data_IF_412384621466
#
_entry.id   IF_412384621466
#
_cell.length_a   1.000
_cell.length_b   1.000
_cell.length_c   1.000
_cell.angle_alpha   90.00
_cell.angle_beta   90.00
_cell.angle_gamma   90.00
#
_symmetry.space_group_name_H-M   'P 1'
#
loop_
_entity.id
_entity.type
_entity.pdbx_description
1 polymer ?
#
# COMPACT_ATOMS: atom_id res chain seq x y z
N UNK A 1 17.26 7.33 -13.37
CA UNK A 1 16.91 6.28 -13.52
C UNK A 1 16.75 5.28 -12.19
N UNK A 2 17.69 5.52 -11.17
CA UNK A 2 17.17 4.28 -9.92
C UNK A 2 16.13 4.64 -9.05
N UNK A 3 15.54 5.79 -9.30
CA UNK A 3 14.33 5.77 -8.55
C UNK A 3 13.11 5.07 -9.72
N UNK A 4 12.99 5.04 -10.85
CA UNK A 4 12.37 3.73 -12.15
C UNK A 4 12.26 2.20 -11.28
N UNK A 5 13.52 1.98 -11.63
CA UNK A 5 13.88 0.41 -11.01
C UNK A 5 13.55 0.50 -9.80
N UNK A 6 13.81 1.06 -8.46
CA UNK A 6 13.06 1.10 -7.82
C UNK A 6 11.67 0.64 -7.43
N UNK A 7 10.72 1.37 -7.93
CA UNK A 7 9.48 1.86 -8.15
C UNK A 7 9.06 0.34 -8.65
N UNK A 8 9.54 -0.21 -9.42
CA UNK A 8 9.84 -1.12 -10.50
C UNK A 8 9.73 -2.52 -9.60
N UNK A 9 10.70 -2.86 -8.87
CA UNK A 9 11.04 -3.72 -7.78
C UNK A 9 9.84 -3.86 -6.46
N UNK A 10 9.78 -2.37 -6.03
CA UNK A 10 9.14 -2.14 -5.03
C UNK A 10 7.38 -2.99 -4.90
N UNK A 11 6.92 -2.57 -6.42
CA UNK A 11 5.76 -2.86 -6.99
C UNK A 11 5.47 -4.36 -7.31
N UNK A 12 6.74 -5.09 -7.97
CA UNK A 12 6.71 -6.31 -8.28
C UNK A 12 6.54 -7.45 -6.89
N UNK A 13 7.44 -6.76 -5.79
CA UNK A 13 7.98 -7.68 -4.52
C UNK A 13 6.56 -7.72 -3.81
N UNK A 14 5.44 -6.84 -3.85
CA UNK A 14 4.38 -6.78 -3.18
C UNK A 14 3.12 -7.14 -4.08
N UNK A 15 3.30 -7.12 -5.22
CA UNK A 15 2.38 -7.30 -6.31
C UNK A 15 1.77 -8.78 -6.00
N UNK A 16 1.73 -9.87 -5.56
CA UNK A 16 1.69 -10.84 -5.24
C UNK A 16 0.84 -11.17 -3.86
N UNK A 17 1.36 -10.36 -2.99
CA UNK A 17 0.14 -10.03 -1.55
C UNK A 17 -1.16 -9.84 -2.03
N UNK A 18 -1.13 -9.16 -2.72
CA UNK A 18 -2.08 -7.89 -3.03
C UNK A 18 -3.06 -8.48 -4.01
N UNK A 19 -2.25 -9.26 -4.70
CA UNK A 19 -3.15 -9.72 -5.85
C UNK A 19 -4.11 -10.93 -5.04
N UNK A 20 -3.40 -11.73 -4.12
CA UNK A 20 -4.11 -12.75 -3.31
C UNK A 20 -5.48 -12.54 -2.20
N UNK A 21 -5.26 -10.94 -2.02
CA UNK A 21 -6.01 -10.70 -1.32
C UNK A 21 -7.38 -9.72 -1.94
N UNK A 22 -7.13 -9.79 -3.23
CA UNK A 22 -8.40 -9.08 -4.02
C UNK A 22 -8.56 -10.24 -4.77
N UNK A 23 -8.14 -11.58 -5.59
CA UNK A 23 -8.49 -12.45 -5.69
C UNK A 23 -9.53 -13.37 -4.69
N UNK A 24 -9.13 -12.85 -3.44
CA UNK A 24 -10.62 -13.51 -2.28
C UNK A 24 -11.65 -12.79 -2.13
N UNK A 25 -11.00 -11.62 -2.85
CA UNK A 25 -12.75 -10.74 -2.77
C UNK A 25 -13.39 -10.85 -3.70
N UNK A 26 -12.36 -11.21 -5.34
CA UNK A 26 -13.47 -11.61 -6.15
C UNK A 26 -14.07 -12.87 -6.10
N UNK A 27 -13.54 -13.83 -4.96
CA UNK A 27 -14.30 -15.34 -5.08
C UNK A 27 -15.38 -15.02 -4.09
N UNK A 28 -15.85 -14.41 -3.22
CA UNK A 28 -16.42 -13.85 -2.22
C UNK A 28 -18.03 -13.26 -3.14
N UNK A 29 -17.92 -12.91 -4.45
CA UNK A 29 -18.98 -12.53 -5.25
C UNK A 29 -19.77 -13.46 -5.66
N UNK A 30 -20.94 -13.72 -5.42
CA UNK A 30 -21.78 -14.68 -5.80
C UNK A 30 -22.02 -15.00 -7.28
N UNK A 31 -21.73 -15.97 -8.28
CA UNK A 31 -21.72 -16.34 -9.04
C UNK A 31 -23.42 -15.84 -9.46
N UNK A 32 -24.20 -15.93 -9.33
CA UNK A 32 -25.78 -15.41 -9.64
C UNK A 32 -25.85 -14.36 -10.07
N UNK A 33 -25.09 -13.22 -9.80
CA UNK A 33 -25.24 -11.89 -10.25
C UNK A 33 -24.83 -11.98 -11.60
N UNK A 34 -23.60 -12.40 -11.88
CA UNK A 34 -22.85 -12.54 -13.29
C UNK A 34 -24.08 -13.58 -14.56
N UNK A 35 -24.75 -14.63 -13.39
CA UNK A 35 -26.14 -15.15 -14.52
C UNK A 35 -27.05 -14.39 -14.58
N UNK A 36 -27.67 -13.42 -13.87
CA UNK A 36 -28.34 -12.57 -13.98
C UNK A 36 -27.91 -11.48 -15.05
N UNK A 37 -26.76 -10.98 -14.96
CA UNK A 37 -26.53 -9.92 -15.98
C UNK A 37 -26.26 -10.34 -17.21
N UNK A 38 -25.40 -11.85 -17.74
CA UNK A 38 -26.10 -12.74 -18.91
C UNK A 38 -27.15 -12.53 -19.32
N UNK A 39 -28.40 -13.18 -18.29
CA UNK A 39 -29.92 -12.86 -18.75
C UNK A 39 -30.01 -11.66 -19.46
N UNK A 40 -29.56 -10.44 -18.83
CA UNK A 40 -29.84 -8.90 -19.16
C UNK A 40 -28.90 -8.78 -20.42
N UNK A 41 -28.19 -9.57 -21.12
CA UNK A 41 -27.28 -9.27 -22.11
C UNK A 41 -26.46 -8.30 -21.71
N UNK A 42 -25.77 -7.86 -20.46
CA UNK A 42 -25.46 -6.76 -20.11
C UNK A 42 -24.12 -7.19 -20.66
N UNK A 43 -22.86 -6.03 -21.23
CA UNK A 43 -21.66 -6.14 -21.71
C UNK A 43 -20.82 -6.46 -20.70
N UNK A 44 -19.87 -7.28 -20.91
CA UNK A 44 -18.43 -7.67 -19.92
C UNK A 44 -17.97 -6.19 -19.45
N UNK A 45 -17.92 -5.11 -20.03
CA UNK A 45 -17.18 -3.94 -19.11
C UNK A 45 -18.31 -3.32 -17.88
N UNK A 46 -19.91 -3.47 -18.60
CA UNK A 46 -20.65 -2.67 -17.95
C UNK A 46 -20.88 -4.14 -16.46
N UNK A 47 -20.82 -4.99 -16.85
CA UNK A 47 -20.74 -6.20 -15.59
C UNK A 47 -19.57 -5.39 -14.31
N UNK A 48 -18.42 -5.50 -14.95
CA UNK A 48 -17.06 -5.04 -14.50
C UNK A 48 -17.51 -3.78 -13.49
N UNK A 49 -17.66 -2.59 -14.26
CA UNK A 49 -17.89 -1.18 -12.91
C UNK A 49 -19.39 -1.40 -12.37
N UNK A 50 -20.13 -2.16 -12.66
CA UNK A 50 -21.32 -2.33 -11.84
C UNK A 50 -21.53 -3.20 -10.79
N UNK A 51 -21.08 -4.70 -10.87
CA UNK A 51 -20.88 -5.62 -10.32
C UNK A 51 -19.87 -6.27 -9.78
N UNK A 52 -18.35 -6.04 -10.36
CA UNK A 52 -17.46 -6.52 -9.85
C UNK A 52 -17.11 -5.65 -8.73
N UNK A 53 -16.83 -3.90 -9.82
CA UNK A 53 -15.78 -3.28 -8.95
C UNK A 53 -16.45 -2.71 -7.83
N UNK A 54 -18.21 -2.23 -8.00
CA UNK A 54 -18.24 -2.22 -6.61
C UNK A 54 -18.89 -2.99 -5.36
N UNK A 55 -18.81 -4.32 -5.68
CA UNK A 55 -18.54 -5.37 -4.74
C UNK A 55 -16.89 -5.56 -4.19
N UNK A 56 -16.17 -5.66 -5.19
CA UNK A 56 -14.43 -5.77 -4.41
C UNK A 56 -14.01 -4.25 -4.02
N UNK A 57 -15.06 -3.09 -3.67
CA UNK A 57 -14.53 -2.23 -3.56
C UNK A 57 -13.89 -1.87 -1.67
N UNK A 58 -14.79 -2.60 -1.10
CA UNK A 58 -14.16 -2.84 0.41
C UNK A 58 -12.48 -3.77 0.51
N UNK A 59 -12.87 -4.66 -0.22
CA UNK A 59 -11.85 -5.28 -0.71
C UNK A 59 -10.25 -4.67 -0.71
N UNK A 60 -10.72 -3.77 -2.32
CA UNK A 60 -9.61 -3.03 -2.66
C UNK A 60 -9.47 -1.55 -1.81
N UNK A 61 -9.74 -1.46 -0.84
CA UNK A 61 -9.84 0.27 -0.51
C UNK A 61 -9.15 -0.51 0.68
N UNK A 62 -8.90 -1.83 1.71
CA UNK A 62 -7.72 -2.73 2.13
C UNK A 62 -6.83 -2.84 1.46
N UNK A 63 -6.97 -3.08 0.75
CA UNK A 63 -5.12 -3.34 -0.32
C UNK A 63 -4.86 -1.70 -0.38
N UNK A 64 -5.40 -1.11 -1.12
CA UNK A 64 -4.82 0.11 -0.70
C UNK A 64 -4.47 1.23 0.24
N UNK A 65 -4.89 0.57 1.44
CA UNK A 65 -4.34 1.48 2.77
C UNK A 65 -2.76 0.75 3.12
N UNK A 66 -3.01 -0.97 2.82
CA UNK A 66 -1.97 -1.57 3.31
C UNK A 66 -0.71 -0.85 2.36
N UNK A 67 -0.84 -1.17 1.19
CA UNK A 67 -0.20 -0.19 -0.15
C UNK A 67 0.17 1.21 -0.10
N UNK A 68 -0.34 1.85 0.81
CA UNK A 68 0.09 3.58 1.13
C UNK A 68 0.92 3.00 2.38
N UNK A 69 0.74 2.75 3.56
CA UNK A 69 1.32 2.45 5.16
C UNK A 69 2.29 1.62 4.54
N UNK A 70 2.57 0.72 3.44
CA UNK A 70 3.79 -0.19 3.06
C UNK A 70 4.88 0.73 1.99
N UNK A 71 4.34 1.65 1.22
CA UNK A 71 4.94 2.94 0.65
C UNK A 71 5.60 3.87 1.38
N UNK A 72 5.19 3.98 2.72
CA UNK A 72 5.71 5.03 3.61
C UNK A 72 6.91 4.68 4.54
N UNK A 73 6.67 2.87 4.17
CA UNK A 73 7.56 2.61 5.65
C UNK A 73 9.08 1.68 4.71
N UNK A 74 8.92 2.34 3.21
CA UNK A 74 9.64 1.49 1.78
C UNK A 74 11.22 1.96 2.89
N UNK A 75 12.18 0.72 3.15
CA UNK A 75 12.88 1.11 3.57
C UNK A 75 14.58 -0.31 3.34
N UNK A 76 13.77 -1.35 3.50
CA UNK A 76 14.09 -2.30 3.00
C UNK A 76 15.05 -2.99 1.27
N UNK A 77 13.86 -1.93 0.23
CA UNK A 77 14.37 -2.30 -1.02
C UNK A 77 15.13 -0.78 -1.80
N UNK A 78 15.01 0.19 -0.51
CA UNK A 78 15.86 1.54 -0.96
C UNK A 78 17.06 1.53 -0.78
N UNK A 79 17.23 0.63 0.69
CA UNK A 79 18.66 0.44 1.26
C UNK A 79 19.46 -0.55 0.46
N UNK A 80 18.67 -1.80 0.65
CA UNK A 80 19.76 -2.85 -0.48
C UNK A 80 19.62 -2.41 -2.22
N UNK A 81 18.88 -1.94 -3.04
CA UNK A 81 19.04 -1.37 -4.35
C UNK A 81 19.52 -0.08 -4.67
N UNK A 82 19.59 0.63 -3.78
CA UNK A 82 20.34 2.41 -3.96
C UNK A 82 21.02 2.97 -3.02
N UNK A 83 21.00 2.12 -1.54
CA UNK A 83 21.49 2.70 -0.51
C UNK A 83 20.76 4.20 -0.36
N UNK A 84 19.77 4.37 -1.10
CA UNK A 84 19.67 6.27 -0.67
C UNK A 84 20.47 7.30 -1.82
N UNK A 85 21.02 5.94 -2.68
CA UNK A 85 21.66 7.17 -3.68
C UNK A 85 21.25 7.70 -5.09
N UNK A 86 21.41 7.99 -6.15
CA UNK A 86 23.21 8.97 -5.91
C UNK A 86 22.01 10.22 -4.96
N UNK A 87 22.94 10.96 -4.67
CA UNK A 87 23.16 12.36 -3.60
C UNK A 87 21.84 12.59 -2.34
N UNK A 88 21.51 11.57 -2.15
CA UNK A 88 20.22 11.15 -1.47
C UNK A 88 18.72 11.12 -2.17
N UNK A 89 18.70 10.74 -3.63
CA UNK A 89 17.68 10.85 -4.38
C UNK A 89 16.12 10.05 -3.74
N UNK A 90 16.71 9.23 -3.21
CA UNK A 90 16.08 7.86 -2.92
C UNK A 90 15.57 7.51 -1.70
N UNK A 91 16.02 8.69 -0.48
CA UNK A 91 16.47 8.60 0.31
C UNK A 91 14.99 9.14 1.33
N UNK A 92 14.99 7.88 2.33
CA UNK A 92 13.67 8.27 2.95
C UNK A 92 13.79 8.06 4.44
N UNK A 93 12.45 8.46 5.39
CA UNK A 93 12.95 9.27 6.54
C UNK A 93 13.29 7.67 7.82
N UNK A 94 12.47 7.22 6.78
CA UNK A 94 12.92 5.48 8.00
C UNK A 94 14.83 5.13 7.91
N UNK A 95 14.95 5.36 6.88
CA UNK A 95 16.51 5.35 6.26
C UNK A 95 17.09 6.41 6.86
N UNK A 96 16.97 7.60 7.19
CA UNK A 96 17.46 8.50 8.63
C UNK A 96 17.40 8.32 9.56
N UNK A 97 16.64 7.11 9.93
CA UNK A 97 15.87 7.03 11.59
C UNK A 97 17.00 5.70 11.95
N UNK A 98 16.94 4.88 10.47
CA UNK A 98 18.40 3.84 11.13
C UNK A 98 19.93 4.22 11.24
N UNK A 99 19.78 5.13 9.80
CA UNK A 99 21.63 5.69 10.10
C UNK A 99 21.91 6.59 11.42
N UNK A 100 20.95 7.58 12.01
CA UNK A 100 21.36 7.79 13.14
C UNK A 100 21.15 6.98 14.03
N UNK A 101 20.27 5.66 13.89
CA UNK A 101 20.44 5.16 15.31
C UNK A 101 21.77 4.03 15.58
N UNK A 102 21.79 3.62 14.29
CA UNK A 102 23.20 2.17 14.20
C UNK A 102 24.12 3.20 12.90
N UNK A 103 24.58 3.68 12.35
CA UNK A 103 25.37 3.92 11.78
C UNK A 103 26.37 5.39 11.97
N UNK A 104 25.97 6.65 12.50
CA UNK A 104 26.98 7.42 12.76
C UNK A 104 27.78 6.97 13.81
N UNK A 105 28.69 7.98 13.74
CA UNK A 105 30.30 7.63 14.69
C UNK A 105 29.36 7.68 16.05
N UNK A 106 28.25 8.48 16.43
CA UNK A 106 27.64 8.54 17.48
C UNK A 106 26.18 7.87 16.82
N UNK A 107 26.22 6.48 17.84
CA UNK A 107 24.96 6.08 18.03
C UNK A 107 23.68 6.71 18.96
N UNK A 108 23.15 7.48 18.02
CA UNK A 108 22.00 8.38 19.19
C UNK A 108 21.01 7.38 19.06
N UNK A 109 20.92 6.49 19.88
CA UNK A 109 19.75 5.38 19.62
C UNK A 109 18.44 6.58 20.45
N UNK A 110 18.81 7.42 21.32
CA UNK A 110 17.67 8.50 21.32
C UNK A 110 16.71 9.06 20.66
N UNK A 111 17.64 9.64 19.50
CA UNK A 111 17.44 10.27 18.74
C UNK A 111 16.38 9.53 17.52
N UNK A 112 17.17 8.19 17.23
CA UNK A 112 16.40 7.31 16.71
C UNK A 112 15.10 6.62 17.21
N UNK A 113 15.00 6.58 18.23
CA UNK A 113 13.76 6.36 19.05
C UNK A 113 12.54 7.40 19.14
N UNK A 114 12.70 8.28 19.18
CA UNK A 114 11.91 9.55 19.36
C UNK A 114 11.55 9.70 17.54
N UNK A 115 12.43 9.65 16.58
CA UNK A 115 12.08 9.29 14.92
C UNK A 115 11.20 8.32 14.64
N UNK A 116 11.41 7.01 15.26
CA UNK A 116 10.31 5.69 15.29
C UNK A 116 8.85 6.36 15.79
N UNK A 117 8.96 7.06 16.84
CA UNK A 117 7.73 6.69 17.26
C UNK A 117 7.04 8.41 16.47
N UNK A 118 8.08 8.79 16.12
CA UNK A 118 7.29 10.19 15.49
C UNK A 118 6.66 9.89 13.93
N UNK A 119 7.29 8.60 13.32
CA UNK A 119 6.97 7.87 12.19
C UNK A 119 5.74 7.11 12.05
N UNK A 120 5.92 6.53 13.87
CA UNK A 120 4.54 5.80 13.92
C UNK A 120 3.45 6.53 14.04
N UNK A 121 3.26 7.81 14.82
CA UNK A 121 2.44 8.84 14.64
C UNK A 121 1.62 9.29 13.21
N UNK A 122 2.96 9.41 12.40
CA UNK A 122 2.37 9.94 11.36
C UNK A 122 1.43 8.85 10.69
N UNK A 123 2.26 7.58 10.41
CA UNK A 123 1.57 6.63 9.43
C UNK A 123 0.25 6.41 10.20
N UNK A 124 -0.18 6.07 11.82
CA UNK A 124 -1.05 6.27 12.48
C UNK A 124 -2.62 6.76 12.35
N UNK A 125 -2.16 8.56 12.22
CA UNK A 125 -3.06 9.61 11.85
C UNK A 125 -3.35 9.35 10.17
N UNK A 126 -2.58 8.82 9.32
CA UNK A 126 -2.91 8.57 7.96
C UNK A 126 -3.68 7.46 7.99
N UNK A 127 -3.45 6.33 8.53
CA UNK A 127 -4.27 4.71 8.26
C UNK A 127 -5.61 5.49 9.05
N UNK A 128 -5.36 6.09 10.39
CA UNK A 128 -6.81 6.84 10.85
C UNK A 128 -7.82 7.48 9.83
N UNK A 129 -6.97 8.53 9.53
CA UNK A 129 -7.78 9.43 8.42
C UNK A 129 -8.27 8.78 7.21
N UNK A 130 -7.57 7.39 6.86
CA UNK A 130 -7.93 6.74 4.95
C UNK A 130 -9.60 5.75 5.53
N UNK A 131 -9.55 4.81 6.98
CA UNK A 131 -10.01 4.01 7.12
C UNK A 131 -11.23 5.04 7.51
N UNK A 132 -11.33 6.36 8.13
CA UNK A 132 -12.51 7.31 8.56
C UNK A 132 -13.15 7.30 7.24
N UNK A 133 -12.59 7.95 5.73
CA UNK A 133 -12.80 8.06 4.38
C UNK A 133 -13.60 6.80 4.07
N UNK A 134 -12.58 5.57 4.29
CA UNK A 134 -13.63 4.44 3.68
C UNK A 134 -14.51 3.81 4.46
N UNK A 135 -14.66 4.13 5.61
CA UNK A 135 -16.29 3.94 6.82
C UNK A 135 -17.33 4.93 5.83
N UNK A 136 -17.21 5.84 5.55
CA UNK A 136 -18.45 6.52 4.97
C UNK A 136 -18.37 6.14 4.14
N UNK A 137 -17.88 5.20 3.04
CA UNK A 137 -18.32 4.89 1.57
C UNK A 137 -18.87 3.13 1.93
N UNK A 138 -19.18 2.22 2.92
CA UNK A 138 -19.78 1.41 3.39
C UNK A 138 -20.93 1.54 3.59
N UNK A 139 -21.35 2.49 4.37
CA UNK A 139 -22.24 2.92 5.32
C UNK A 139 -23.65 4.16 3.88
N UNK A 140 -23.54 4.10 2.79
CA UNK A 140 -24.67 4.84 1.83
C UNK A 140 -24.66 3.45 0.72
#
# INVERSE_FOLDING_TARGET
WPFFWLVFVFTWSHMGFYMLILLAGLQAIPSDLYEAARMDATRPARAFWRITLPLIMPTLTVVLVLALIRSFQIFDEVYLLTGGGPGRETFMIVQNIYEVAFTNNNKDYGEGAAGSVLMAVVIAVFTFFQLWVTRRQSDL
#
